data_IF_120859126823
#
_entry.id   IF_120859126823
#
_cell.length_a   1.000
_cell.length_b   1.000
_cell.length_c   1.000
_cell.angle_alpha   90.00
_cell.angle_beta   90.00
_cell.angle_gamma   90.00
#
_symmetry.space_group_name_H-M   'P 1'
#
loop_
_entity.id
_entity.type
_entity.pdbx_description
1 polymer ?
#
# COMPACT_ATOMS: atom_id res chain seq x y z
N UNK A 1 60.62 -37.72 -40.51
CA UNK A 1 59.32 -37.52 -40.47
C UNK A 1 58.72 -37.16 -38.88
N UNK A 2 58.99 -36.11 -38.41
CA UNK A 2 58.33 -35.88 -36.84
C UNK A 2 57.86 -34.58 -36.60
N UNK A 3 56.55 -34.42 -37.04
CA UNK A 3 55.47 -32.97 -37.39
C UNK A 3 55.16 -32.81 -35.47
N UNK A 4 55.64 -31.93 -35.34
CA UNK A 4 54.94 -31.28 -33.72
C UNK A 4 53.81 -30.44 -34.16
N UNK A 5 52.53 -31.53 -33.76
CA UNK A 5 51.50 -30.31 -33.82
C UNK A 5 51.35 -29.82 -32.01
N UNK A 6 51.16 -28.32 -32.47
CA UNK A 6 51.08 -27.56 -30.94
C UNK A 6 49.52 -27.58 -30.73
N UNK A 7 48.93 -28.09 -29.73
CA UNK A 7 47.51 -27.74 -29.62
C UNK A 7 47.95 -26.60 -28.72
N UNK A 8 47.24 -25.15 -29.30
CA UNK A 8 46.45 -24.47 -29.21
C UNK A 8 45.43 -24.64 -28.02
N UNK A 9 45.51 -23.89 -26.53
CA UNK A 9 44.13 -24.05 -26.17
C UNK A 9 43.06 -23.19 -25.82
N UNK A 10 42.35 -23.43 -26.29
CA UNK A 10 40.95 -22.59 -26.99
C UNK A 10 40.78 -22.26 -25.26
N UNK A 11 40.74 -21.10 -25.08
CA UNK A 11 40.43 -19.95 -24.09
C UNK A 11 38.57 -19.75 -24.39
N UNK A 12 37.79 -20.44 -23.65
CA UNK A 12 36.67 -20.12 -23.41
C UNK A 12 36.24 -19.20 -22.53
N UNK A 13 36.26 -17.92 -23.10
CA UNK A 13 35.65 -16.31 -22.57
C UNK A 13 34.66 -17.18 -21.99
N UNK A 14 34.36 -17.21 -21.15
CA UNK A 14 33.05 -17.12 -20.59
C UNK A 14 32.66 -15.34 -20.37
N UNK A 15 31.92 -15.00 -20.69
CA UNK A 15 31.09 -13.93 -21.31
C UNK A 15 30.04 -13.95 -19.93
N UNK A 16 30.48 -14.47 -18.83
CA UNK A 16 29.36 -14.13 -17.52
C UNK A 16 28.86 -12.56 -17.16
N UNK A 17 27.99 -11.98 -17.58
CA UNK A 17 26.96 -11.29 -16.63
C UNK A 17 27.78 -9.68 -16.98
N UNK A 18 27.25 -8.96 -17.48
CA UNK A 18 27.08 -7.31 -17.17
C UNK A 18 26.34 -7.60 -15.70
N UNK A 19 26.82 -6.82 -14.49
CA UNK A 19 26.46 -6.83 -13.41
C UNK A 19 25.38 -5.32 -14.00
N UNK A 20 24.16 -5.78 -14.35
CA UNK A 20 23.06 -4.42 -13.95
C UNK A 20 23.41 -4.01 -12.60
N UNK A 21 23.94 -2.56 -12.51
CA UNK A 21 24.28 -2.09 -10.76
C UNK A 21 22.46 -1.77 -10.44
N UNK A 22 22.51 -2.25 -9.20
CA UNK A 22 20.97 -2.15 -8.74
C UNK A 22 20.26 -0.97 -9.54
N UNK A 23 19.23 -0.75 -10.53
CA UNK A 23 18.76 0.39 -10.72
C UNK A 23 18.15 0.82 -9.33
N UNK A 24 17.18 2.10 -9.91
CA UNK A 24 16.52 2.77 -8.40
C UNK A 24 15.31 1.23 -8.16
N UNK A 25 15.29 0.73 -8.93
CA UNK A 25 13.92 -0.79 -8.30
C UNK A 25 14.38 -1.80 -7.53
N UNK A 26 15.42 -1.57 -7.77
CA UNK A 26 16.35 -3.16 -7.01
C UNK A 26 16.20 -4.13 -8.25
N UNK A 27 16.51 -5.13 -7.82
CA UNK A 27 16.58 -6.58 -9.06
C UNK A 27 15.42 -6.54 -10.15
N UNK A 28 14.51 -6.57 -8.72
CA UNK A 28 13.13 -7.32 -9.58
C UNK A 28 12.28 -6.21 -9.97
N UNK A 29 12.46 -5.29 -9.64
CA UNK A 29 11.62 -3.94 -10.20
C UNK A 29 12.14 -2.89 -11.75
N UNK A 30 11.20 -3.55 -12.18
CA UNK A 30 10.76 -2.59 -13.80
C UNK A 30 11.47 -0.99 -13.78
N UNK A 31 11.63 -0.51 -14.34
CA UNK A 31 12.22 1.08 -14.05
C UNK A 31 11.65 2.10 -15.47
N UNK A 32 11.05 2.70 -15.49
CA UNK A 32 10.39 3.81 -16.28
C UNK A 32 10.17 5.18 -16.15
N UNK A 33 10.41 5.81 -17.14
CA UNK A 33 9.87 7.36 -16.54
C UNK A 33 8.68 7.65 -17.34
N UNK A 34 8.16 8.11 -16.50
CA UNK A 34 6.72 8.07 -16.97
C UNK A 34 6.55 9.80 -16.91
N UNK A 35 6.15 10.80 -17.32
CA UNK A 35 5.43 11.99 -17.51
C UNK A 35 6.84 12.76 -16.72
N UNK A 36 7.77 12.24 -16.78
CA UNK A 36 9.07 12.85 -15.81
C UNK A 36 9.22 12.24 -14.47
N UNK A 37 8.46 11.87 -14.39
CA UNK A 37 8.82 10.47 -12.72
C UNK A 37 9.25 9.20 -12.82
N UNK A 38 9.65 8.99 -11.63
CA UNK A 38 10.44 7.93 -11.97
C UNK A 38 9.44 6.79 -11.98
N UNK A 39 9.18 5.59 -12.29
CA UNK A 39 8.56 4.41 -12.00
C UNK A 39 8.89 3.03 -11.24
N UNK A 40 8.78 2.61 -11.00
CA UNK A 40 8.84 1.07 -10.92
C UNK A 40 8.07 0.46 -10.52
N UNK A 41 7.89 -0.58 -11.24
CA UNK A 41 6.87 -1.64 -11.63
C UNK A 41 7.27 -3.22 -10.77
N UNK A 42 6.53 -4.18 -10.12
CA UNK A 42 6.95 -5.18 -9.50
C UNK A 42 5.46 -6.27 -9.45
N UNK A 43 6.11 -7.62 -10.25
CA UNK A 43 5.08 -8.37 -10.21
C UNK A 43 4.46 -9.00 -8.84
N UNK A 44 3.05 -9.01 -8.92
CA UNK A 44 2.75 -9.35 -7.33
C UNK A 44 2.66 -10.87 -7.19
N UNK A 45 3.50 -11.49 -7.93
CA UNK A 45 3.78 -13.47 -7.73
C UNK A 45 5.22 -13.05 -6.43
N UNK A 46 5.84 -12.17 -5.99
CA UNK A 46 6.36 -12.00 -5.09
C UNK A 46 6.27 -11.06 -3.82
N UNK A 47 4.82 -11.11 -3.41
CA UNK A 47 3.78 -10.16 -2.15
C UNK A 47 3.16 -11.32 -1.38
N UNK A 48 4.22 -12.70 -1.75
CA UNK A 48 3.68 -13.72 -0.58
C UNK A 48 4.63 -14.04 0.43
N UNK A 49 3.77 -13.54 2.11
CA UNK A 49 4.61 -13.60 3.32
C UNK A 49 5.81 -12.68 3.83
N UNK A 50 6.73 -11.62 2.81
CA UNK A 50 7.57 -10.38 3.56
C UNK A 50 7.09 -8.73 3.61
N UNK A 51 5.96 -8.91 3.12
CA UNK A 51 5.32 -7.68 3.53
C UNK A 51 6.11 -6.55 2.56
N UNK A 52 5.70 -6.33 0.46
CA UNK A 52 6.35 -5.45 -0.10
C UNK A 52 6.26 -3.94 0.42
N UNK A 53 7.79 -3.23 0.09
CA UNK A 53 7.65 -2.25 0.47
C UNK A 53 7.99 -1.17 -0.57
N UNK A 54 7.75 -0.31 -1.19
CA UNK A 54 8.46 0.63 -2.14
C UNK A 54 10.19 1.49 -1.87
N UNK A 55 10.76 1.30 -2.32
CA UNK A 55 12.25 2.24 -2.35
C UNK A 55 11.69 3.43 -2.00
N UNK A 56 12.43 3.54 -0.49
CA UNK A 56 12.75 4.94 0.07
C UNK A 56 12.56 6.04 -1.13
N UNK A 57 13.04 6.47 -1.91
CA UNK A 57 13.46 7.14 -3.10
C UNK A 57 12.07 7.17 -4.46
N UNK A 58 10.99 6.36 -3.97
CA UNK A 58 9.91 6.19 -4.27
C UNK A 58 8.74 5.93 -3.39
N UNK A 59 8.07 6.66 -2.52
CA UNK A 59 7.51 6.62 -1.81
C UNK A 59 5.75 6.07 -1.99
N UNK A 60 5.13 6.82 -2.99
CA UNK A 60 3.72 6.39 -3.70
C UNK A 60 3.62 5.16 -4.15
N UNK A 61 3.00 4.42 -3.23
CA UNK A 61 2.67 3.18 -3.72
C UNK A 61 0.91 3.21 -4.56
N UNK A 62 0.75 2.68 -5.52
CA UNK A 62 -0.40 2.12 -6.24
C UNK A 62 -0.04 0.76 -6.70
N UNK A 63 -1.58 0.25 -6.05
CA UNK A 63 -1.50 -1.27 -6.20
C UNK A 63 -2.26 -1.65 -7.52
N UNK A 64 -2.06 -2.32 -8.43
CA UNK A 64 -3.18 -2.88 -9.51
C UNK A 64 -3.14 -4.10 -9.45
N UNK A 65 -4.07 -4.88 -10.16
CA UNK A 65 -4.49 -6.22 -10.36
C UNK A 65 -2.91 -6.82 -11.09
N UNK A 66 -2.32 -7.82 -10.50
CA UNK A 66 -1.43 -8.42 -10.89
C UNK A 66 0.10 -7.40 -10.53
N UNK A 67 0.57 -6.11 -10.21
CA UNK A 67 1.41 -5.34 -10.19
C UNK A 67 1.07 -4.28 -8.88
N UNK A 68 2.62 -4.35 -8.34
CA UNK A 68 2.31 -2.93 -7.66
C UNK A 68 3.70 -1.61 -7.91
N UNK A 69 3.07 -0.46 -7.86
CA UNK A 69 3.87 0.77 -8.33
C UNK A 69 3.99 1.30 -7.73
N UNK A 70 5.83 1.77 -7.84
CA UNK A 70 6.43 2.63 -6.75
C UNK A 70 6.80 3.92 -7.27
N UNK A 71 6.20 5.34 -6.82
CA UNK A 71 6.98 6.64 -7.85
C UNK A 71 7.38 7.63 -6.75
N UNK A 72 7.80 8.55 -7.20
CA UNK A 72 8.53 9.35 -6.76
C UNK A 72 7.03 10.76 -6.37
N UNK A 73 6.14 10.55 -7.33
CA UNK A 73 4.58 11.27 -7.10
C UNK A 73 3.70 10.25 -7.02
N UNK A 74 2.07 10.65 -6.99
CA UNK A 74 0.74 10.49 -6.69
C UNK A 74 0.53 9.85 -8.00
N UNK A 75 0.10 8.75 -8.80
CA UNK A 75 0.12 8.48 -9.96
C UNK A 75 -1.82 7.82 -9.48
N UNK A 76 -2.77 7.93 -10.68
CA UNK A 76 -4.07 7.66 -10.79
C UNK A 76 -3.34 6.19 -12.11
N UNK A 77 -4.52 5.30 -11.91
CA UNK A 77 -4.45 4.26 -12.91
C UNK A 77 -4.47 4.69 -14.38
N UNK A 78 -4.93 5.89 -14.12
CA UNK A 78 -5.13 6.88 -16.07
C UNK A 78 -3.78 7.83 -16.41
N UNK A 79 -2.99 7.65 -15.62
CA UNK A 79 -1.51 8.03 -15.56
C UNK A 79 -0.47 7.23 -16.32
N UNK A 80 -0.47 6.35 -15.98
CA UNK A 80 -0.05 5.28 -16.06
C UNK A 80 -0.43 4.46 -17.61
N UNK A 81 1.02 4.09 -18.50
CA UNK A 81 1.26 3.73 -19.83
C UNK A 81 0.90 2.20 -19.66
N UNK A 82 -0.34 1.66 -20.68
CA UNK A 82 -0.70 0.58 -20.57
C UNK A 82 0.36 -0.87 -21.02
N UNK A 83 1.71 0.26 -21.91
CA UNK A 83 2.95 -1.13 -21.51
C UNK A 83 3.53 -1.19 -20.52
N UNK A 84 3.85 -0.54 -19.96
CA UNK A 84 4.48 -0.70 -18.43
C UNK A 84 3.83 -1.73 -17.60
N UNK A 85 2.39 -1.55 -17.86
CA UNK A 85 1.74 -3.05 -16.70
C UNK A 85 1.95 -4.13 -17.82
N UNK A 86 1.85 -4.36 -19.48
CA UNK A 86 2.30 -5.66 -19.46
C UNK A 86 3.46 -5.75 -19.34
N UNK A 87 4.58 -5.29 -19.12
CA UNK A 87 5.86 -5.53 -19.24
C UNK A 87 6.05 -6.32 -17.58
N UNK A 88 5.61 -6.14 -16.89
CA UNK A 88 5.47 -6.53 -15.41
C UNK A 88 4.78 -8.13 -15.09
N UNK A 89 3.58 -7.48 -15.61
CA UNK A 89 2.53 -8.83 -15.55
C UNK A 89 1.90 -8.79 -17.14
N UNK A 90 1.82 -10.47 -17.41
CA UNK A 90 1.08 -10.30 -18.89
C UNK A 90 -0.72 -10.07 -18.69
N UNK A 91 -0.96 -9.85 -17.26
CA UNK A 91 -2.15 -9.89 -16.94
C UNK A 91 -3.01 -8.53 -17.12
N UNK A 92 -1.94 -7.70 -16.50
CA UNK A 92 -2.56 -6.35 -16.69
C UNK A 92 -2.46 -5.53 -18.29
N UNK A 93 -3.09 -6.07 -19.05
CA UNK A 93 -3.30 -5.96 -20.28
C UNK A 93 -4.70 -5.24 -20.62
N UNK A 94 -5.35 -4.37 -20.45
CA UNK A 94 -6.61 -4.59 -21.21
C UNK A 94 -6.99 -5.82 -22.53
N UNK A 95 -7.20 -6.95 -22.42
CA UNK A 95 -7.88 -7.67 -23.00
C UNK A 95 -9.55 -7.37 -22.76
N UNK A 96 -10.34 -7.17 -24.07
CA UNK A 96 -11.43 -6.34 -23.77
C UNK A 96 -12.36 -7.20 -23.85
N UNK A 97 -13.08 -6.30 -22.77
CA UNK A 97 -14.55 -6.73 -22.21
C UNK A 97 -14.89 -6.93 -21.05
N UNK A 98 -14.13 -5.97 -19.81
CA UNK A 98 -14.99 -6.09 -18.85
C UNK A 98 -14.68 -5.04 -18.19
N UNK A 99 -15.56 -3.52 -18.17
CA UNK A 99 -15.34 -2.08 -17.23
C UNK A 99 -15.15 -2.54 -15.84
N UNK A 100 -14.15 -2.91 -15.28
CA UNK A 100 -13.38 -3.34 -13.96
C UNK A 100 -13.54 -1.69 -13.61
N UNK A 101 -14.37 -1.41 -12.62
CA UNK A 101 -14.80 -0.28 -11.63
C UNK A 101 -13.38 0.45 -11.34
N UNK A 102 -13.41 1.13 -11.66
CA UNK A 102 -12.04 1.72 -10.72
C UNK A 102 -12.62 2.35 -9.59
N UNK A 103 -11.67 2.54 -8.24
CA UNK A 103 -12.56 3.69 -7.42
C UNK A 103 -12.34 4.81 -7.89
N UNK A 104 -13.18 4.99 -8.43
CA UNK A 104 -13.75 6.40 -9.12
C UNK A 104 -15.03 6.53 -9.02
N UNK A 105 -15.46 7.59 -9.09
CA UNK A 105 -16.28 8.41 -8.55
C UNK A 105 -17.58 8.43 -9.45
N UNK A 106 -17.34 6.70 -10.61
CA UNK A 106 -18.29 6.54 -11.71
C UNK A 106 -20.08 6.91 -11.10
N UNK A 107 -20.24 8.38 -11.13
CA UNK A 107 -21.95 8.93 -11.55
C UNK A 107 -22.35 7.75 -12.47
N UNK A 108 -23.16 6.61 -12.19
CA UNK A 108 -24.10 5.30 -12.79
C UNK A 108 -24.53 4.86 -12.46
N UNK A 109 -23.51 4.25 -10.92
CA UNK A 109 -24.33 3.40 -10.51
C UNK A 109 -24.46 3.55 -9.55
N UNK A 110 -25.94 3.87 -8.28
CA UNK A 110 -26.42 4.01 -7.58
C UNK A 110 -26.46 2.37 -6.44
N UNK A 111 -25.55 2.68 -5.61
CA UNK A 111 -25.99 1.18 -4.41
C UNK A 111 -27.56 1.50 -4.30
N UNK A 112 -27.76 0.16 -4.65
CA UNK A 112 -29.25 -0.54 -3.85
C UNK A 112 -29.49 0.23 -2.05
N UNK A 113 -30.57 0.76 -1.78
CA UNK A 113 -31.11 0.82 -0.37
C UNK A 113 -30.70 0.15 0.68
N UNK A 114 -30.50 -1.47 0.14
CA UNK A 114 -30.67 -2.37 0.73
C UNK A 114 -30.08 -3.38 -0.17
N UNK A 115 -29.11 -4.03 0.34
CA UNK A 115 -28.76 -5.21 -0.77
C UNK A 115 -29.00 -6.32 0.52
N UNK A 116 -29.18 -7.58 -0.39
CA UNK A 116 -29.60 -8.84 0.29
C UNK A 116 -28.63 -9.55 -0.43
N UNK A 117 -27.44 -10.05 0.04
CA UNK A 117 -26.71 -11.73 -0.26
C UNK A 117 -26.97 -12.33 -0.90
N UNK A 118 -26.17 -12.78 -2.14
CA UNK A 118 -26.83 -13.66 -3.03
C UNK A 118 -27.70 -13.24 -3.97
N UNK A 119 -28.16 -12.15 -3.89
CA UNK A 119 -29.40 -11.67 -5.11
C UNK A 119 -28.74 -11.31 -6.30
N UNK A 120 -29.67 -11.38 -6.99
CA UNK A 120 -29.04 -10.99 -8.61
C UNK A 120 -28.58 -9.24 -7.91
N UNK A 121 -27.29 -8.84 -9.23
CA UNK A 121 -27.08 -7.36 -8.78
C UNK A 121 -27.06 -6.83 -10.26
N UNK A 122 -27.13 -5.38 -10.85
CA UNK A 122 -26.82 -5.04 -11.98
C UNK A 122 -26.21 -4.31 -12.72
N UNK A 123 -24.75 -4.29 -12.11
CA UNK A 123 -23.35 -3.80 -11.99
C UNK A 123 -22.53 -4.63 -11.51
N UNK A 124 -21.55 -5.27 -12.08
CA UNK A 124 -20.42 -6.33 -12.08
C UNK A 124 -19.19 -5.32 -11.60
N UNK A 125 -18.88 -5.65 -10.54
CA UNK A 125 -17.59 -4.82 -9.61
C UNK A 125 -18.21 -3.67 -9.15
N UNK A 126 -19.23 -3.90 -8.70
CA UNK A 126 -20.08 -2.45 -7.88
C UNK A 126 -19.72 -3.01 -6.73
N UNK A 127 -19.18 -2.31 -5.57
CA UNK A 127 -19.07 -2.50 -4.27
C UNK A 127 -19.84 -0.93 -3.50
N UNK A 128 -20.35 -1.72 -2.59
CA UNK A 128 -21.67 -1.19 -1.36
C UNK A 128 -21.81 -1.43 0.25
N UNK A 129 -22.39 -1.06 0.67
CA UNK A 129 -21.84 -0.90 2.04
C UNK A 129 -20.79 0.18 2.81
N UNK A 130 -20.41 0.97 2.23
CA UNK A 130 -19.47 1.78 2.92
C UNK A 130 -20.28 3.28 3.13
N UNK A 131 -19.64 4.42 3.77
CA UNK A 131 -18.34 4.06 4.17
C UNK A 131 -18.21 3.51 5.22
N UNK A 132 -16.74 2.32 4.91
CA UNK A 132 -15.92 1.33 6.00
C UNK A 132 -14.87 3.06 6.58
N UNK A 133 -15.65 4.13 7.29
CA UNK A 133 -14.61 5.01 8.02
C UNK A 133 -14.06 4.61 9.29
N UNK A 134 -14.27 3.35 10.01
CA UNK A 134 -13.79 2.58 11.16
C UNK A 134 -12.92 1.61 10.68
N UNK A 135 -11.41 1.86 10.16
CA UNK A 135 -10.65 1.15 9.93
C UNK A 135 -10.57 -0.87 10.93
N UNK A 136 -10.69 0.27 12.41
CA UNK A 136 -10.82 -0.92 13.52
C UNK A 136 -11.90 -1.45 13.87
N UNK A 137 -12.78 -1.58 13.11
CA UNK A 137 -13.76 -2.35 12.92
C UNK A 137 -14.35 -2.86 11.88
N UNK A 138 -15.33 -4.39 12.08
CA UNK A 138 -15.97 -5.24 10.63
C UNK A 138 -16.41 -4.45 9.83
N UNK A 139 -15.88 -3.70 8.84
CA UNK A 139 -17.20 -3.29 7.93
C UNK A 139 -17.67 -4.46 6.54
N UNK A 140 -18.77 -4.78 6.52
CA UNK A 140 -19.58 -5.70 5.54
C UNK A 140 -19.83 -4.58 4.57
N UNK A 141 -19.09 -4.97 3.26
CA UNK A 141 -19.02 -4.94 1.94
C UNK A 141 -20.14 -5.92 0.96
N UNK A 142 -20.60 -5.22 0.23
CA UNK A 142 -20.93 -6.00 -0.86
C UNK A 142 -20.65 -5.64 -1.94
N UNK A 143 -20.27 -6.50 -2.51
CA UNK A 143 -19.75 -6.62 -3.86
C UNK A 143 -20.33 -7.34 -5.13
N UNK A 144 -20.71 -7.11 -6.20
CA UNK A 144 -21.51 -7.85 -7.44
C UNK A 144 -20.11 -8.61 -8.20
N UNK A 145 -20.33 -9.79 -7.69
CA UNK A 145 -19.56 -10.66 -8.72
C UNK A 145 -20.66 -11.97 -9.21
N UNK A 146 -20.16 -12.33 -10.38
CA UNK A 146 -21.08 -13.29 -11.22
C UNK A 146 -22.37 -12.72 -11.68
N UNK A 147 -22.60 -11.85 -11.17
CA UNK A 147 -23.81 -11.23 -11.63
C UNK A 147 -24.77 -11.57 -10.53
N UNK A 148 -24.21 -11.35 -8.75
CA UNK A 148 -25.24 -11.90 -7.70
C UNK A 148 -24.25 -10.98 -6.51
N UNK A 149 -24.72 -10.79 -5.96
CA UNK A 149 -24.11 -9.97 -4.30
C UNK A 149 -23.58 -11.05 -3.48
N UNK A 150 -22.24 -10.78 -3.00
CA UNK A 150 -21.30 -11.35 -2.39
C UNK A 150 -21.08 -10.66 -1.07
N UNK A 151 -20.87 -11.71 -0.12
CA UNK A 151 -20.18 -10.44 0.85
C UNK A 151 -18.83 -10.31 0.89
N UNK A 152 -18.54 -9.20 1.37
CA UNK A 152 -17.07 -8.86 0.93
C UNK A 152 -16.92 -8.58 2.73
N UNK A 153 -16.26 -9.19 3.63
CA UNK A 153 -15.86 -8.79 4.97
C UNK A 153 -14.67 -8.21 4.89
N UNK A 154 -14.21 -7.05 5.17
CA UNK A 154 -13.54 -6.22 5.64
C UNK A 154 -12.94 -6.30 6.79
N UNK A 155 -11.55 -7.46 7.40
CA UNK A 155 -11.64 -7.67 8.46
C UNK A 155 -10.98 -6.41 9.35
N UNK A 156 -11.10 -6.02 10.26
CA UNK A 156 -10.53 -4.76 11.35
C UNK A 156 -9.08 -4.81 11.38
N UNK A 157 -8.30 -3.69 11.17
CA UNK A 157 -6.83 -3.14 11.05
C UNK A 157 -6.78 -3.74 12.62
N UNK A 158 -5.40 -4.33 13.41
CA UNK A 158 -4.65 -4.20 14.46
C UNK A 158 -4.85 -2.66 15.04
N UNK A 159 -6.07 -2.48 15.75
CA UNK A 159 -6.28 -1.52 16.53
C UNK A 159 -5.71 -1.26 17.84
N UNK A 160 -5.09 -0.10 18.46
CA UNK A 160 -5.13 0.07 19.81
C UNK A 160 -5.94 1.30 19.87
N UNK A 161 -6.42 1.61 21.55
CA UNK A 161 -7.15 2.30 22.45
C UNK A 161 -6.30 3.36 22.46
N UNK A 162 -6.98 4.48 22.02
CA UNK A 162 -5.79 6.50 21.70
C UNK A 162 -6.98 6.93 23.34
N UNK A 163 -6.32 6.24 24.41
CA UNK A 163 -6.94 6.80 25.87
C UNK A 163 -8.20 6.43 26.19
N UNK A 164 -9.23 7.31 26.62
CA UNK A 164 -10.51 7.14 27.25
C UNK A 164 -11.72 6.97 26.38
N UNK A 165 -12.00 8.46 25.40
CA UNK A 165 -12.56 8.18 24.53
C UNK A 165 -13.13 7.68 23.45
N UNK A 166 -12.50 5.94 23.36
CA UNK A 166 -13.10 5.53 22.51
C UNK A 166 -12.52 5.69 21.51
N UNK A 167 -11.53 6.36 20.87
CA UNK A 167 -10.93 6.82 19.74
C UNK A 167 -9.67 6.04 19.85
N UNK A 168 -9.57 5.04 18.54
CA UNK A 168 -8.88 4.00 18.29
C UNK A 168 -8.01 4.06 17.05
N UNK A 169 -6.40 3.80 17.20
CA UNK A 169 -5.53 4.22 16.17
C UNK A 169 -5.13 2.90 15.35
N UNK A 170 -4.59 2.83 14.27
CA UNK A 170 -3.91 2.02 13.65
C UNK A 170 -2.59 1.81 13.98
N UNK A 171 -1.98 0.22 14.95
CA UNK A 171 -0.98 -0.07 15.45
C UNK A 171 0.31 0.34 14.72
N UNK A 172 0.09 -0.08 12.93
CA UNK A 172 0.87 -0.32 12.48
C UNK A 172 1.17 1.28 11.86
N UNK A 173 0.69 2.23 11.62
CA UNK A 173 0.61 3.45 10.72
C UNK A 173 0.73 4.11 11.48
N UNK A 174 -0.36 4.50 12.74
CA UNK A 174 -0.30 5.77 13.28
C UNK A 174 0.52 5.56 14.85
N UNK A 175 -0.18 6.77 15.50
CA UNK A 175 0.34 6.62 17.34
C UNK A 175 -0.59 7.42 17.89
N UNK A 176 -0.95 7.48 19.12
CA UNK A 176 -2.30 8.05 19.46
C UNK A 176 -1.24 9.60 20.39
N UNK A 177 -1.73 10.64 20.01
CA UNK A 177 -1.35 12.10 20.29
C UNK A 177 -2.39 12.42 21.88
N UNK A 178 -2.29 12.45 22.87
CA UNK A 178 -2.93 12.98 23.82
C UNK A 178 -2.12 14.59 24.12
N UNK A 179 -3.30 15.30 23.99
CA UNK A 179 -2.99 16.85 24.23
C UNK A 179 -4.02 17.06 25.68
N UNK A 180 -3.13 17.27 26.59
CA UNK A 180 -3.95 18.01 28.11
C UNK A 180 -3.32 19.74 27.94
N UNK A 181 -4.94 20.23 28.40
CA UNK A 181 -4.66 21.74 28.42
C UNK A 181 -5.19 22.48 27.67
N UNK A 182 -5.52 23.83 27.23
CA UNK A 182 -5.78 25.00 26.48
C UNK A 182 -6.44 25.90 27.09
N UNK A 183 -7.84 26.48 26.16
CA UNK A 183 -8.52 27.16 26.59
C UNK A 183 -9.39 27.26 27.74
N UNK A 184 -9.74 25.91 27.84
CA UNK A 184 -10.19 25.29 29.58
C UNK A 184 -9.72 24.09 30.09
N UNK A 185 -8.94 24.96 31.13
CA UNK A 185 -7.95 24.17 32.09
C UNK A 185 -8.68 22.58 32.25
N UNK A 186 -7.64 21.63 32.10
CA UNK A 186 -8.33 20.24 32.19
C UNK A 186 -8.74 19.63 31.04
N UNK A 187 -9.01 20.24 30.06
CA UNK A 187 -9.24 19.70 28.08
C UNK A 187 -8.25 18.35 27.67
N UNK A 188 -9.00 17.73 27.56
CA UNK A 188 -7.73 16.32 26.69
C UNK A 188 -8.33 15.71 25.69
N UNK A 189 -7.83 15.98 24.94
CA UNK A 189 -7.60 15.42 23.33
C UNK A 189 -7.27 14.75 22.45
N UNK A 190 -7.71 13.40 22.17
CA UNK A 190 -6.90 12.42 22.13
C UNK A 190 -7.13 12.25 20.48
N UNK A 191 -5.88 11.94 19.56
CA UNK A 191 -6.12 12.46 18.03
C UNK A 191 -4.93 11.46 17.79
N UNK A 192 -5.59 10.57 16.69
CA UNK A 192 -4.70 9.47 16.00
C UNK A 192 -3.58 10.68 15.10
N UNK A 193 -2.95 10.33 15.59
CA UNK A 193 -1.34 10.63 14.45
C UNK A 193 -1.11 9.76 13.63
N UNK A 194 -0.75 10.10 11.83
CA UNK A 194 -0.16 9.17 11.38
C UNK A 194 1.49 8.95 11.89
N UNK A 195 2.04 8.15 11.97
CA UNK A 195 3.65 7.51 12.00
C UNK A 195 4.37 8.37 10.96
N UNK A 196 5.41 9.06 11.81
CA UNK A 196 6.76 9.80 11.01
C UNK A 196 7.36 9.03 10.03
N UNK A 197 7.61 9.29 8.58
CA UNK A 197 8.41 8.67 7.99
C UNK A 197 9.98 7.84 8.81
N UNK A 198 10.59 8.98 9.75
CA UNK A 198 11.67 8.55 10.80
C UNK A 198 10.85 7.64 11.32
N UNK A 199 10.07 7.09 11.56
CA UNK A 199 9.70 5.16 12.10
C UNK A 199 8.95 4.12 11.07
N UNK A 200 9.72 4.22 10.19
CA UNK A 200 9.56 3.15 9.32
C UNK A 200 9.85 1.83 9.84
N UNK A 201 8.71 1.23 9.36
CA UNK A 201 7.96 -0.32 10.19
C UNK A 201 7.04 -0.17 11.38
N UNK A 202 7.14 0.58 12.09
CA UNK A 202 6.09 0.63 13.63
C UNK A 202 6.63 2.02 14.34
N UNK A 203 5.41 2.77 14.36
CA UNK A 203 5.78 3.67 16.06
C UNK A 203 6.56 2.80 16.91
N UNK A 204 7.39 3.91 17.52
CA UNK A 204 8.14 3.76 19.02
C UNK A 204 8.49 5.76 19.10
N UNK A 205 8.82 5.20 20.76
CA UNK A 205 8.90 6.55 21.74
C UNK A 205 10.56 6.91 20.80
N UNK A 206 11.13 6.12 20.20
CA UNK A 206 12.54 6.46 19.78
C UNK A 206 12.60 7.46 18.68
N UNK A 207 11.56 7.61 17.70
CA UNK A 207 11.46 8.14 16.72
C UNK A 207 10.25 9.09 16.78
N UNK A 208 9.47 9.14 17.42
CA UNK A 208 8.62 10.07 17.40
C UNK A 208 8.98 11.39 18.81
N UNK A 209 9.30 12.44 18.24
CA UNK A 209 8.95 13.27 18.75
C UNK A 209 8.22 13.65 19.91
N UNK A 210 8.30 14.37 21.31
CA UNK A 210 7.29 14.61 22.52
C UNK A 210 7.76 15.86 22.72
N UNK A 211 8.22 16.64 22.28
CA UNK A 211 8.55 18.47 23.10
C UNK A 211 7.42 19.00 24.19
N UNK A 212 8.13 18.65 25.36
CA UNK A 212 7.18 19.23 26.48
C UNK A 212 5.98 18.14 26.87
N UNK A 213 6.43 17.01 26.79
CA UNK A 213 5.54 15.58 26.85
C UNK A 213 6.42 14.36 27.55
N UNK A 214 5.53 13.21 27.28
CA UNK A 214 5.78 11.95 27.74
C UNK A 214 5.65 10.68 26.68
N UNK A 215 6.39 10.20 26.53
CA UNK A 215 6.12 9.05 25.19
C UNK A 215 5.93 7.41 26.11
N UNK A 216 4.96 6.78 25.62
CA UNK A 216 4.45 5.62 26.81
C UNK A 216 4.40 3.85 25.40
N UNK A 217 4.89 3.08 25.19
CA UNK A 217 5.19 2.47 24.17
C UNK A 217 4.91 1.01 25.46
N UNK A 218 4.17 0.81 26.35
CA UNK A 218 4.12 0.03 27.11
C UNK A 218 2.81 -0.89 26.56
N UNK A 219 1.74 -0.10 26.06
CA UNK A 219 0.55 -0.99 25.73
C UNK A 219 0.53 -1.35 24.61
N UNK A 220 0.07 -1.92 23.73
CA UNK A 220 -0.44 -2.37 22.67
C UNK A 220 0.13 -0.92 21.33
N UNK A 221 0.41 0.12 21.39
CA UNK A 221 0.60 1.31 20.48
C UNK A 221 1.65 1.97 20.90
N UNK A 222 1.83 3.08 20.43
CA UNK A 222 2.72 4.42 21.03
C UNK A 222 1.64 5.13 21.43
N UNK A 223 1.54 5.71 22.45
CA UNK A 223 0.72 6.91 23.15
C UNK A 223 1.86 8.41 23.81
N UNK A 224 1.53 9.49 22.83
CA UNK A 224 2.65 10.34 22.98
C UNK A 224 1.81 11.29 23.71
N UNK A 225 2.00 11.82 25.21
CA UNK A 225 1.33 13.36 25.85
C UNK A 225 2.29 14.49 26.37
N UNK A 226 1.16 15.15 25.45
CA UNK A 226 1.64 16.98 25.37
C UNK A 226 0.94 17.75 26.24
N UNK A 227 1.60 18.02 27.43
CA UNK A 227 1.49 19.04 28.32
C UNK A 227 1.38 20.53 27.50
N UNK A 228 0.00 21.07 27.95
CA UNK A 228 0.41 22.76 27.44
C UNK A 228 0.85 23.80 28.52
N UNK A 229 1.71 24.59 28.42
CA UNK A 229 2.23 25.01 29.92
C UNK A 229 1.16 26.08 30.19
#
# INVERSE_FOLDING_TARGET
MLRRLALAPLALLLACSSSSEPGICGSDGYHQVVDGANVCAYAQAIVIEGGFRCPASLPFRLDLDGAAICSDRMFSRDDLPDDLCRRVDRTCGRDGGRPDAGVGDDAGATCPSSIEIDTPCSSEGLTCGGPCTDACQFCNLAVCDGGVWTQLEAFPAPCFDCGDEGERCIQETEYCEVFTGGVAPGATTYTCQPTPTACEGSASCACIDAPGGDCDESGDGVVVRIFAP
#
